data_IF_331702613466
#
_entry.id   IF_331702613466
#
_cell.length_a   1.000
_cell.length_b   1.000
_cell.length_c   1.000
_cell.angle_alpha   90.00
_cell.angle_beta   90.00
_cell.angle_gamma   90.00
#
_symmetry.space_group_name_H-M   'P 1'
#
loop_
_entity.id
_entity.type
_entity.pdbx_description
1 polymer ?
#
# COMPACT_ATOMS: atom_id res chain seq x y z
N UNK A 1 -2.24 27.11 -10.86
CA UNK A 1 -1.65 26.78 -9.63
C UNK A 1 -1.57 26.54 -8.56
N UNK A 2 -1.23 25.77 -8.04
CA UNK A 2 -1.27 26.04 -6.47
C UNK A 2 -0.32 26.70 -6.00
N UNK A 3 -1.09 27.57 -5.06
CA UNK A 3 -0.37 29.10 -4.51
C UNK A 3 0.62 28.72 -3.53
N UNK A 4 0.95 27.73 -2.46
CA UNK A 4 1.84 27.17 -1.64
C UNK A 4 2.18 26.52 -1.94
N UNK A 5 3.09 25.58 -3.36
CA UNK A 5 4.28 25.18 -3.86
C UNK A 5 3.13 23.57 -3.65
N UNK A 6 4.39 22.64 -3.49
CA UNK A 6 4.14 20.78 -3.68
C UNK A 6 5.05 20.17 -2.45
N UNK A 7 4.57 19.73 -1.41
CA UNK A 7 5.32 18.43 -0.91
C UNK A 7 5.20 17.31 -1.56
N UNK A 8 6.36 16.64 -2.37
CA UNK A 8 5.99 15.45 -2.95
C UNK A 8 6.67 14.34 -1.75
N UNK A 9 6.28 12.74 -1.79
CA UNK A 9 6.62 11.64 -1.20
C UNK A 9 6.88 10.76 -2.26
N UNK A 10 7.68 10.16 -2.08
CA UNK A 10 8.34 8.97 -3.61
C UNK A 10 7.15 8.07 -2.98
N UNK A 11 5.96 7.51 -4.10
CA UNK A 11 4.98 7.39 -4.47
C UNK A 11 4.75 5.83 -3.73
N UNK A 12 6.03 5.01 -3.95
CA UNK A 12 5.71 3.47 -3.59
C UNK A 12 5.51 3.74 -1.79
N UNK A 13 5.95 4.75 -1.33
CA UNK A 13 5.95 4.76 0.05
C UNK A 13 4.32 4.80 0.86
N UNK A 14 3.96 5.78 0.10
CA UNK A 14 2.63 5.91 0.18
C UNK A 14 1.43 4.93 -0.46
N UNK A 15 2.19 4.53 -1.17
CA UNK A 15 1.36 3.22 -1.77
C UNK A 15 1.33 2.30 -0.56
N UNK A 16 2.53 1.79 0.01
CA UNK A 16 2.45 0.85 1.05
C UNK A 16 2.01 1.34 2.43
N UNK A 17 1.90 2.77 2.69
CA UNK A 17 1.16 2.95 3.59
C UNK A 17 -0.11 2.81 3.42
N UNK A 18 -0.95 3.17 2.56
CA UNK A 18 -2.35 2.35 1.88
C UNK A 18 -2.21 1.58 2.19
N UNK A 19 -1.51 0.44 1.62
CA UNK A 19 -1.66 -1.23 1.96
C UNK A 19 -1.80 -1.69 3.57
N UNK A 20 -0.87 -0.87 4.32
CA UNK A 20 -1.21 -1.70 5.60
C UNK A 20 -2.59 -0.84 6.46
N UNK A 21 -2.56 0.28 5.94
CA UNK A 21 -3.93 1.11 6.34
C UNK A 21 -5.02 -0.07 6.02
N UNK A 22 -5.29 -0.07 4.79
CA UNK A 22 -6.07 -1.13 4.01
C UNK A 22 -6.08 -2.87 5.30
N UNK A 23 -4.87 -3.13 5.44
CA UNK A 23 -4.77 -4.08 6.07
C UNK A 23 -5.85 -3.83 8.04
N UNK A 24 -5.43 -3.03 7.76
CA UNK A 24 -5.73 -2.49 9.56
C UNK A 24 -7.10 -2.41 9.48
N UNK A 25 -7.62 -1.59 8.41
CA UNK A 25 -9.13 -1.25 8.45
C UNK A 25 -9.95 -2.71 8.44
N UNK A 26 -9.25 -3.48 7.43
CA UNK A 26 -9.88 -4.69 7.23
C UNK A 26 -10.05 -6.19 8.39
N UNK A 27 -9.27 -5.68 9.22
CA UNK A 27 -9.07 -6.69 10.07
C UNK A 27 -8.94 -6.26 11.72
N UNK A 28 -9.51 -4.65 11.48
CA UNK A 28 -9.41 -3.82 13.10
C UNK A 28 -9.27 -4.92 14.37
N UNK A 29 -10.15 -5.08 14.48
CA UNK A 29 -10.34 -6.51 15.77
C UNK A 29 -9.87 -7.34 16.22
N UNK A 30 -8.57 -7.28 14.99
CA UNK A 30 -7.80 -8.59 15.77
C UNK A 30 -5.98 -7.92 15.74
N UNK A 31 -6.11 -6.37 15.42
CA UNK A 31 -5.13 -5.47 15.97
C UNK A 31 -5.10 -5.09 17.63
N UNK A 32 -3.81 -5.30 18.22
CA UNK A 32 -3.66 -4.15 19.58
C UNK A 32 -3.74 -2.85 19.51
N UNK A 33 -4.96 -2.26 20.19
CA UNK A 33 -4.80 -0.87 20.34
C UNK A 33 -3.76 -0.25 19.94
N UNK A 34 -2.39 -0.29 20.45
CA UNK A 34 -0.93 0.40 20.52
C UNK A 34 -0.61 0.00 18.72
N UNK A 35 -1.16 -0.75 18.42
CA UNK A 35 -0.33 -1.16 16.69
C UNK A 35 -1.58 -0.47 15.79
N UNK A 36 -2.71 0.08 16.22
CA UNK A 36 -3.53 1.01 15.27
C UNK A 36 -2.84 2.18 15.04
N UNK A 37 -3.25 2.81 13.72
CA UNK A 37 -2.57 4.05 13.26
C UNK A 37 -3.94 4.79 13.99
N UNK A 38 -3.18 6.15 14.09
CA UNK A 38 -4.27 7.19 15.15
C UNK A 38 -5.47 7.51 14.23
N UNK A 39 -4.86 7.57 12.58
CA UNK A 39 -6.36 7.64 11.24
C UNK A 39 -7.27 6.71 11.79
N UNK A 40 -6.69 5.20 12.34
CA UNK A 40 -7.94 4.47 12.59
C UNK A 40 -8.65 4.37 14.36
N UNK A 41 -7.81 4.75 15.06
CA UNK A 41 -7.82 4.80 16.70
C UNK A 41 -8.79 6.12 17.00
N UNK A 42 -8.40 7.21 16.73
CA UNK A 42 -8.86 8.53 16.97
C UNK A 42 -9.89 9.60 16.38
N UNK A 43 -9.85 8.79 15.21
CA UNK A 43 -11.14 9.57 14.40
C UNK A 43 -12.44 8.72 13.84
N UNK A 44 -13.58 9.56 13.53
CA UNK A 44 -14.69 8.62 13.24
C UNK A 44 -14.80 7.63 12.72
N UNK A 45 -15.90 6.56 12.42
CA UNK A 45 -15.44 5.71 11.56
C UNK A 45 -15.57 5.93 9.98
N UNK A 46 -16.25 7.37 9.60
CA UNK A 46 -16.47 7.88 8.68
C UNK A 46 -15.56 8.55 8.22
N UNK A 47 -14.70 8.82 8.72
CA UNK A 47 -13.08 10.26 8.38
C UNK A 47 -12.03 8.49 8.15
N UNK A 48 -12.66 7.24 9.09
CA UNK A 48 -11.18 6.22 8.63
C UNK A 48 -12.12 5.44 7.15
N UNK A 49 -13.01 5.66 6.71
CA UNK A 49 -14.08 5.07 5.51
C UNK A 49 -13.24 5.68 4.51
N UNK A 50 -13.60 7.17 4.54
CA UNK A 50 -12.92 7.79 3.78
C UNK A 50 -11.06 7.69 3.23
N UNK A 51 -10.45 7.64 4.45
CA UNK A 51 -9.22 7.44 4.39
C UNK A 51 -8.84 5.76 3.65
N UNK A 52 -9.64 5.10 3.91
CA UNK A 52 -9.86 3.31 3.00
C UNK A 52 -10.19 3.71 1.34
N UNK A 53 -11.12 4.52 1.48
CA UNK A 53 -11.28 5.03 -0.01
C UNK A 53 -10.49 5.78 -0.91
N UNK A 54 -10.00 6.81 -0.16
CA UNK A 54 -8.47 7.47 -1.00
C UNK A 54 -7.33 6.65 -0.94
N UNK A 55 -7.14 5.52 -0.07
CA UNK A 55 -6.04 4.08 -0.22
C UNK A 55 -6.42 3.41 -1.46
N UNK A 56 -7.44 3.18 -1.80
CA UNK A 56 -8.21 2.17 -2.66
C UNK A 56 -7.87 2.54 -4.33
N UNK A 57 -8.29 4.13 -3.80
CA UNK A 57 -8.12 4.73 -5.06
C UNK A 57 -6.74 4.89 -5.45
N UNK A 58 -6.00 5.34 -4.39
CA UNK A 58 -4.25 6.07 -4.84
C UNK A 58 -4.09 4.35 -5.26
N UNK A 59 -4.25 3.48 -4.69
CA UNK A 59 -3.13 2.35 -5.48
C UNK A 59 -4.05 1.56 -6.71
N UNK A 60 -5.53 2.11 -6.85
CA UNK A 60 -6.16 1.82 -8.37
C UNK A 60 -5.35 2.74 -9.17
N UNK A 61 -5.15 3.47 -8.97
CA UNK A 61 -3.96 4.60 -9.65
C UNK A 61 -2.69 4.13 -10.32
N UNK A 62 -2.30 3.46 -9.53
CA UNK A 62 -0.78 3.08 -9.04
C UNK A 62 -0.40 1.69 -10.28
N UNK A 63 -1.70 1.01 -9.92
CA UNK A 63 -1.79 -0.31 -10.33
C UNK A 63 -2.13 0.12 -12.14
N UNK A 64 -2.75 0.79 -12.70
CA UNK A 64 -3.31 1.11 -13.81
C UNK A 64 -1.92 2.25 -14.88
N UNK A 65 -1.33 2.68 -13.79
CA UNK A 65 0.44 3.50 -14.40
C UNK A 65 1.09 2.61 -14.62
N UNK A 66 1.52 1.51 -13.97
CA UNK A 66 2.26 0.72 -13.70
C UNK A 66 2.20 -0.57 -14.50
N UNK A 67 0.96 -0.74 -14.99
CA UNK A 67 0.41 -2.19 -15.70
C UNK A 67 1.40 -2.84 -15.78
N UNK A 68 1.55 -4.18 -14.96
CA UNK A 68 2.06 -5.20 -15.42
C UNK A 68 1.58 -5.98 -16.14
N UNK A 69 1.96 -6.72 -17.51
CA UNK A 69 1.88 -7.08 -18.36
C UNK A 69 2.36 -8.76 -18.09
N UNK A 70 2.96 -9.20 -16.93
CA UNK A 70 3.52 -10.16 -16.75
C UNK A 70 2.31 -11.05 -16.72
N UNK A 71 2.03 -12.43 -17.36
CA UNK A 71 0.63 -13.28 -17.45
C UNK A 71 0.06 -13.63 -15.45
N UNK A 72 -0.49 -13.31 -15.24
CA UNK A 72 -1.15 -14.39 -14.22
C UNK A 72 -1.53 -16.03 -14.72
N UNK A 73 -0.52 -16.21 -14.38
CA UNK A 73 -0.94 -17.88 -14.09
C UNK A 73 -1.28 -19.08 -13.11
N UNK A 74 -2.18 -20.04 -13.42
CA UNK A 74 -2.79 -20.74 -12.67
C UNK A 74 -2.66 -22.30 -13.18
N UNK A 75 -2.52 -23.13 -12.18
CA UNK A 75 -2.19 -24.58 -12.74
C UNK A 75 -2.80 -25.55 -11.73
N UNK A 76 -3.08 -26.00 -11.89
CA UNK A 76 -3.63 -27.56 -11.45
C UNK A 76 -2.88 -28.00 -10.60
N UNK A 77 -3.32 -28.00 -9.28
CA UNK A 77 -3.01 -28.28 -7.78
C UNK A 77 -2.96 -30.56 -8.86
N UNK A 78 -1.79 -30.87 -7.67
CA UNK A 78 -1.40 -32.16 -7.30
C UNK A 78 -2.61 -32.78 -7.13
N UNK A 79 -3.07 -34.17 -7.41
CA UNK A 79 -4.54 -34.73 -6.43
C UNK A 79 -4.24 -34.49 -5.43
N UNK A 80 -5.47 -34.43 -4.10
CA UNK A 80 -5.20 -34.36 -2.90
C UNK A 80 -5.84 -35.84 -2.45
N UNK A 81 -5.21 -36.69 -1.42
CA UNK A 81 -6.24 -37.92 -1.01
C UNK A 81 -7.56 -37.12 -0.31
N UNK A 82 -8.86 -37.40 -1.19
CA UNK A 82 -9.91 -37.26 -0.40
C UNK A 82 -10.89 -36.50 -1.33
N UNK A 83 -10.81 -35.87 -2.49
CA UNK A 83 -11.10 -35.39 -3.49
C UNK A 83 -10.99 -33.89 -4.07
N UNK A 84 -10.45 -33.35 -4.89
CA UNK A 84 -10.73 -32.41 -6.18
C UNK A 84 -9.36 -32.62 -6.70
N UNK A 85 -9.38 -31.87 -7.99
CA UNK A 85 -8.39 -31.17 -8.67
C UNK A 85 -8.67 -29.99 -8.96
N UNK A 86 -7.94 -29.11 -7.83
CA UNK A 86 -8.32 -27.60 -7.81
C UNK A 86 -7.39 -26.60 -8.37
N UNK A 87 -7.57 -25.37 -8.61
CA UNK A 87 -6.59 -24.58 -9.26
C UNK A 87 -6.12 -23.82 -8.51
N UNK A 88 -4.59 -24.21 -8.52
CA UNK A 88 -3.79 -22.57 -7.52
C UNK A 88 -3.28 -21.71 -8.57
N UNK A 89 -2.78 -20.20 -7.76
CA UNK A 89 -2.14 -19.18 -8.59
C UNK A 89 -0.88 -19.78 -8.41
N UNK A 90 0.22 -19.42 -9.78
CA UNK A 90 1.49 -19.55 -10.24
C UNK A 90 2.11 -18.55 -9.42
N UNK A 91 2.17 -17.68 -7.90
CA UNK A 91 3.21 -16.85 -7.18
C UNK A 91 4.60 -16.79 -7.63
N UNK A 92 5.63 -17.38 -8.44
CA UNK A 92 6.32 -18.28 -8.79
C UNK A 92 6.55 -17.18 -10.10
N UNK A 93 5.80 -16.74 -10.86
CA UNK A 93 6.09 -15.85 -12.01
C UNK A 93 6.49 -14.98 -11.94
N UNK A 94 7.53 -15.15 -13.02
CA UNK A 94 8.63 -13.91 -13.31
C UNK A 94 8.45 -11.85 -13.05
N UNK A 95 8.53 -11.18 -12.19
CA UNK A 95 7.82 -9.83 -12.40
C UNK A 95 9.13 -9.24 -12.90
N UNK A 96 9.21 -7.97 -13.66
CA UNK A 96 10.03 -7.43 -13.71
C UNK A 96 10.06 -5.88 -12.58
N UNK A 97 10.66 -5.92 -11.52
CA UNK A 97 10.96 -5.21 -10.63
C UNK A 97 11.60 -3.53 -10.89
N UNK A 98 11.58 -2.56 -10.08
CA UNK A 98 12.08 -1.55 -10.17
C UNK A 98 13.04 -1.81 -8.61
N UNK A 99 14.45 -1.35 -8.73
CA UNK A 99 15.57 -1.96 -7.32
C UNK A 99 15.20 -1.36 -6.18
N UNK A 100 14.03 -1.52 -5.45
CA UNK A 100 13.17 -1.46 -4.84
C UNK A 100 14.62 -1.00 -3.10
N UNK A 101 15.15 -1.58 -3.00
CA UNK A 101 16.55 -1.60 -2.36
C UNK A 101 17.49 -0.29 -2.61
N UNK A 102 17.65 -0.15 -3.92
CA UNK A 102 18.11 1.23 -4.19
C UNK A 102 17.32 2.60 -3.78
N UNK A 103 16.10 2.43 -4.15
CA UNK A 103 15.31 4.02 -4.27
C UNK A 103 15.13 3.35 -2.77
N UNK A 104 15.39 2.74 -1.63
CA UNK A 104 15.29 2.98 -0.52
C UNK A 104 16.08 3.58 -0.01
N UNK A 105 17.46 3.16 0.11
CA UNK A 105 18.90 3.52 0.14
C UNK A 105 18.59 5.18 -0.26
N UNK A 106 18.41 5.34 -1.15
CA UNK A 106 18.62 6.93 -1.68
C UNK A 106 17.55 7.73 -1.16
N UNK A 107 16.09 7.38 -0.33
CA UNK A 107 15.35 8.05 0.05
C UNK A 107 15.84 7.94 2.02
N UNK A 108 16.37 6.90 2.23
CA UNK A 108 16.71 7.38 3.30
C UNK A 108 18.14 8.36 3.78
N UNK A 109 19.20 8.08 2.54
CA UNK A 109 20.02 9.37 2.43
C UNK A 109 19.53 10.58 2.14
N UNK A 110 18.65 10.98 1.44
CA UNK A 110 18.63 12.19 0.83
C UNK A 110 16.79 12.39 1.22
N UNK A 111 16.25 11.89 2.33
CA UNK A 111 14.60 12.50 2.35
C UNK A 111 14.63 13.49 3.79
N UNK A 112 14.13 14.21 3.98
CA UNK A 112 13.57 14.70 4.88
C UNK A 112 12.70 14.49 5.88
N UNK A 113 12.97 14.62 6.74
CA UNK A 113 11.59 13.96 7.72
C UNK A 113 10.65 14.93 7.98
N UNK A 114 10.02 14.98 7.25
CA UNK A 114 8.80 16.07 7.67
C UNK A 114 7.28 15.72 8.72
N UNK A 115 7.38 16.46 9.77
CA UNK A 115 6.95 16.41 10.88
C UNK A 115 5.55 16.80 10.74
N UNK A 116 4.17 16.79 11.50
CA UNK A 116 3.26 17.72 11.42
C UNK A 116 3.62 19.21 11.57
N UNK A 117 4.36 19.38 12.68
CA UNK A 117 4.58 20.77 12.79
C UNK A 117 5.20 21.34 11.45
N UNK A 118 6.00 20.80 10.65
CA UNK A 118 6.82 21.52 9.61
C UNK A 118 5.84 21.89 8.38
N UNK A 119 4.72 20.85 8.33
CA UNK A 119 4.09 21.21 7.24
C UNK A 119 2.44 22.48 7.49
N UNK A 120 2.31 22.58 8.73
CA UNK A 120 1.41 23.75 8.92
C UNK A 120 2.51 25.41 8.93
N UNK A 121 3.67 25.45 8.92
CA UNK A 121 4.68 26.48 8.55
C UNK A 121 4.63 26.56 6.98
N UNK A 122 4.49 25.53 6.12
CA UNK A 122 5.12 25.74 4.97
C UNK A 122 4.04 26.07 3.85
N UNK A 123 2.66 26.23 4.50
CA UNK A 123 1.22 25.87 3.73
C UNK A 123 0.50 27.50 3.96
#
# INVERSE_FOLDING_TARGET
SPTSGYVGVIEVFHQLHCINVLRQYAWKDSYPEGLLPTLLKYNSPEVARQHADHCIETLRQAVTCNSDVTPFLIYQKEPSPGGGRGLDEDFGAFHKCRRFDKLLDWVNENGVVVTWSNIQDDM
#
